data_IF_790367441650
#
_entry.id   IF_790367441650
#
_cell.length_a   1.000
_cell.length_b   1.000
_cell.length_c   1.000
_cell.angle_alpha   90.00
_cell.angle_beta   90.00
_cell.angle_gamma   90.00
#
_symmetry.space_group_name_H-M   'P 1'
#
loop_
_entity.id
_entity.type
_entity.pdbx_description
1 polymer ?
#
# COMPACT_ATOMS: atom_id res chain seq x y z
N UNK A 1 -5.13 -5.09 18.17
CA UNK A 1 -6.38 -5.05 16.51
C UNK A 1 -7.43 -4.63 17.20
N UNK A 2 -7.89 -3.68 16.07
CA UNK A 2 -9.43 -3.21 16.78
C UNK A 2 -10.48 -4.71 16.76
N UNK A 3 -10.96 -4.79 17.54
CA UNK A 3 -11.81 -5.77 18.02
C UNK A 3 -13.15 -5.93 17.06
N UNK A 4 -13.80 -6.94 16.65
CA UNK A 4 -15.36 -6.81 15.86
C UNK A 4 -16.27 -6.17 17.01
N UNK A 5 -16.09 -6.16 17.82
CA UNK A 5 -16.97 -5.37 19.11
C UNK A 5 -16.62 -3.61 18.64
N UNK A 6 -15.20 -3.28 18.93
CA UNK A 6 -14.97 -1.88 18.39
C UNK A 6 -15.28 -1.19 17.22
N UNK A 7 -15.24 -1.88 16.05
CA UNK A 7 -15.96 -1.60 14.67
C UNK A 7 -17.37 -1.70 14.66
N UNK A 8 -18.19 -2.66 15.46
CA UNK A 8 -19.61 -2.67 15.34
C UNK A 8 -19.69 -1.08 16.49
N UNK A 9 -19.24 -0.60 17.42
CA UNK A 9 -19.18 0.62 17.98
C UNK A 9 -19.37 1.56 17.46
N UNK A 10 -17.86 1.65 16.68
CA UNK A 10 -17.60 2.81 15.58
C UNK A 10 -18.85 2.86 14.33
N UNK A 11 -19.77 1.95 13.56
CA UNK A 11 -20.61 1.90 12.98
C UNK A 11 -22.03 2.52 13.77
N UNK A 12 -22.20 2.27 14.77
CA UNK A 12 -23.48 2.57 15.75
C UNK A 12 -23.18 4.58 16.66
N UNK A 13 -21.76 4.14 16.36
CA UNK A 13 -21.33 6.16 16.58
C UNK A 13 -21.58 6.76 15.46
N UNK A 14 -21.08 6.45 13.94
CA UNK A 14 -20.77 6.73 12.95
C UNK A 14 -21.80 6.19 11.71
N UNK A 15 -22.88 6.16 11.76
CA UNK A 15 -23.73 5.40 10.81
C UNK A 15 -23.90 5.92 9.28
N UNK A 16 -22.57 7.06 9.07
CA UNK A 16 -22.48 7.15 7.72
C UNK A 16 -21.16 6.56 7.22
N UNK A 17 -20.69 5.75 8.22
CA UNK A 17 -19.59 5.05 7.94
C UNK A 17 -20.07 3.45 7.43
N UNK A 18 -21.23 3.28 7.52
CA UNK A 18 -21.87 1.90 6.88
C UNK A 18 -21.67 1.68 5.16
N UNK A 19 -21.15 2.77 4.54
CA UNK A 19 -20.83 2.60 3.34
C UNK A 19 -19.40 2.03 2.86
N UNK A 20 -18.34 2.51 3.63
CA UNK A 20 -16.90 2.57 4.08
C UNK A 20 -17.24 1.57 4.21
N UNK A 21 -17.68 0.68 5.48
CA UNK A 21 -17.65 -0.56 6.10
C UNK A 21 -17.73 -1.48 4.75
N UNK A 22 -18.96 -1.18 4.36
CA UNK A 22 -19.72 -2.03 3.51
C UNK A 22 -18.50 -2.60 2.13
N UNK A 23 -17.68 -1.18 1.40
CA UNK A 23 -16.23 -1.57 0.63
C UNK A 23 -15.34 -1.89 1.19
N UNK A 24 -15.11 -1.74 2.45
CA UNK A 24 -13.98 -3.01 3.11
C UNK A 24 -14.22 -4.17 2.90
N UNK A 25 -15.53 -4.50 3.76
CA UNK A 25 -15.71 -6.04 4.17
C UNK A 25 -15.96 -6.73 2.42
N UNK A 26 -16.22 -6.08 1.68
CA UNK A 26 -16.60 -6.69 -0.08
C UNK A 26 -15.20 -6.92 -0.57
N UNK A 27 -14.28 -5.68 -0.42
CA UNK A 27 -12.76 -5.72 -0.51
C UNK A 27 -12.16 -7.24 -0.31
N UNK A 28 -12.32 -7.36 1.20
CA UNK A 28 -11.67 -8.37 1.74
C UNK A 28 -12.29 -9.81 1.37
N UNK A 29 -13.70 -9.88 1.25
CA UNK A 29 -14.36 -11.27 0.53
C UNK A 29 -13.80 -11.08 -0.61
N UNK A 30 -13.46 -10.98 -1.37
CA UNK A 30 -13.61 -10.50 -3.20
C UNK A 30 -11.83 -11.04 -3.37
N UNK A 31 -11.15 -10.25 -2.83
CA UNK A 31 -9.70 -10.66 -2.20
C UNK A 31 -9.44 -11.99 -2.23
N UNK A 32 -10.53 -12.71 -1.29
CA UNK A 32 -10.11 -13.63 -1.13
C UNK A 32 -11.13 -14.98 -1.59
N UNK A 33 -12.04 -14.57 -3.00
CA UNK A 33 -12.97 -15.25 -3.42
C UNK A 33 -12.43 -15.53 -5.07
N UNK A 34 -12.60 -14.32 -5.74
CA UNK A 34 -11.80 -14.02 -7.01
C UNK A 34 -11.75 -12.89 -7.08
N UNK A 35 -10.13 -12.58 -6.89
CA UNK A 35 -9.17 -11.39 -7.21
C UNK A 35 -8.60 -11.09 -8.49
N UNK A 36 -8.80 -11.85 -9.60
CA UNK A 36 -9.16 -11.61 -10.80
C UNK A 36 -10.07 -10.89 -11.39
N UNK A 37 -11.30 -10.96 -11.02
CA UNK A 37 -12.38 -10.60 -11.57
C UNK A 37 -12.37 -9.01 -10.90
N UNK A 38 -11.61 -8.44 -10.57
CA UNK A 38 -11.61 -6.73 -9.62
C UNK A 38 -10.36 -6.24 -9.95
N UNK A 39 -10.78 -4.71 -10.18
CA UNK A 39 -9.48 -3.82 -9.79
C UNK A 39 -9.84 -2.86 -8.44
N UNK A 40 -9.13 -2.31 -7.69
CA UNK A 40 -8.96 -1.99 -6.54
C UNK A 40 -9.69 -0.64 -6.64
N UNK A 41 -9.76 0.20 -7.68
CA UNK A 41 -11.00 0.91 -7.55
C UNK A 41 -12.20 0.89 -7.77
N UNK A 42 -12.84 -0.26 -7.84
CA UNK A 42 -14.23 -1.32 -7.97
C UNK A 42 -14.45 -1.20 -6.39
N UNK A 43 -13.54 -1.14 -5.04
CA UNK A 43 -13.43 -0.38 -3.79
C UNK A 43 -13.36 0.42 -3.12
N UNK A 44 -13.20 1.32 -4.09
CA UNK A 44 -13.01 3.05 -3.53
C UNK A 44 -14.07 3.89 -3.63
N UNK A 45 -13.96 4.57 -3.22
CA UNK A 45 -15.26 6.16 -3.29
C UNK A 45 -14.79 6.98 -2.69
N UNK A 46 -15.26 8.74 -3.19
CA UNK A 46 -14.75 9.73 -2.25
C UNK A 46 -15.62 10.01 -0.71
N UNK A 47 -14.63 9.79 0.22
CA UNK A 47 -14.62 9.82 1.55
C UNK A 47 -15.03 11.35 2.11
N UNK A 48 -15.92 11.26 2.41
CA UNK A 48 -16.76 12.80 3.00
C UNK A 48 -15.34 13.30 3.83
N UNK A 49 -15.38 14.95 4.08
CA UNK A 49 -14.11 15.38 4.90
C UNK A 49 -14.46 15.30 5.93
N UNK A 50 -15.59 15.34 6.34
CA UNK A 50 -15.44 14.79 8.01
C UNK A 50 -15.45 13.61 8.56
N UNK A 51 -15.78 12.61 7.46
CA UNK A 51 -15.68 11.21 8.03
C UNK A 51 -14.65 10.59 8.60
N UNK A 52 -14.80 9.90 9.63
CA UNK A 52 -13.41 9.56 10.66
C UNK A 52 -13.89 8.32 10.90
N UNK A 53 -12.49 7.40 11.41
CA UNK A 53 -12.62 6.19 12.08
C UNK A 53 -11.86 5.18 10.86
N UNK A 54 -11.87 3.83 11.69
CA UNK A 54 -10.63 3.04 10.75
C UNK A 54 -11.41 2.58 8.72
N UNK A 55 -12.40 2.77 9.02
CA UNK A 55 -13.81 2.29 7.75
C UNK A 55 -13.01 3.43 6.39
N UNK A 56 -13.60 4.48 6.86
CA UNK A 56 -13.08 5.95 5.81
C UNK A 56 -11.61 5.82 5.94
N UNK A 57 -10.80 6.08 7.00
CA UNK A 57 -8.98 5.39 6.18
C UNK A 57 -8.58 4.16 5.82
N UNK A 58 -9.27 3.44 5.54
CA UNK A 58 -9.41 2.03 5.11
C UNK A 58 -9.71 2.02 3.55
N UNK A 59 -10.85 2.83 3.13
CA UNK A 59 -11.42 3.27 1.90
C UNK A 59 -10.39 4.59 1.12
N UNK A 60 -9.44 5.48 2.02
CA UNK A 60 -8.53 6.65 1.60
C UNK A 60 -7.32 5.80 1.65
N UNK A 61 -7.40 5.04 2.26
CA UNK A 61 -5.44 4.16 2.08
C UNK A 61 -5.84 3.53 0.54
N UNK A 62 -7.00 2.54 0.02
CA UNK A 62 -7.13 2.19 -1.14
C UNK A 62 -7.70 3.00 -2.09
N UNK A 63 -7.86 4.23 -1.97
CA UNK A 63 -7.69 5.22 -3.12
C UNK A 63 -6.28 5.71 -3.13
N UNK A 64 -5.92 5.80 -1.90
CA UNK A 64 -4.04 6.60 -2.33
C UNK A 64 -3.46 5.48 -3.17
N UNK A 65 -3.68 4.52 -2.94
CA UNK A 65 -2.76 2.99 -3.79
C UNK A 65 -3.60 3.23 -5.19
N UNK A 66 -4.84 3.33 -5.40
CA UNK A 66 -5.25 3.71 -6.72
C UNK A 66 -4.60 4.36 -7.54
N UNK A 67 -4.80 5.55 -6.80
CA UNK A 67 -3.53 7.09 -7.47
C UNK A 67 -2.55 6.52 -7.89
N UNK A 68 -1.44 5.48 -7.15
CA UNK A 68 0.02 5.18 -7.34
C UNK A 68 -0.49 4.86 -9.02
N UNK A 69 -0.91 3.40 -8.75
CA UNK A 69 -1.14 2.59 -9.96
C UNK A 69 -1.93 3.37 -11.42
N UNK A 70 -2.35 4.41 -11.24
CA UNK A 70 -2.82 5.18 -12.02
C UNK A 70 -1.80 6.36 -12.20
N UNK A 71 -0.53 6.39 -11.73
CA UNK A 71 0.53 7.09 -12.16
C UNK A 71 0.36 8.69 -11.49
N UNK A 72 -0.60 8.56 -10.58
CA UNK A 72 -0.82 10.16 -10.35
C UNK A 72 -0.57 10.18 -8.68
N UNK A 73 1.00 10.12 -8.53
CA UNK A 73 2.20 10.41 -7.37
C UNK A 73 1.64 11.62 -6.88
N UNK A 74 0.95 12.93 -7.48
CA UNK A 74 1.41 13.67 -6.73
C UNK A 74 -0.04 14.06 -6.01
N UNK A 75 -1.32 13.38 -6.17
CA UNK A 75 -2.56 13.52 -5.51
C UNK A 75 -2.43 12.12 -4.37
N UNK A 76 -1.91 10.89 -4.86
CA UNK A 76 -1.34 10.15 -3.68
C UNK A 76 -0.54 10.91 -2.14
N UNK A 77 0.32 11.45 -2.91
CA UNK A 77 1.11 11.85 -1.70
C UNK A 77 0.70 12.61 -1.17
N UNK A 78 -0.24 13.91 -1.10
CA UNK A 78 -0.91 14.35 -0.56
C UNK A 78 -2.24 14.07 0.06
N UNK A 79 -2.61 13.07 -0.27
CA UNK A 79 -3.72 12.02 0.48
C UNK A 79 -3.10 11.24 1.90
N UNK A 80 -2.08 10.44 1.38
CA UNK A 80 -1.07 10.08 2.27
C UNK A 80 -0.94 11.11 3.57
N UNK A 81 -0.25 11.83 3.04
CA UNK A 81 0.19 13.14 4.18
C UNK A 81 -0.90 13.30 4.92
N UNK A 82 -1.77 13.42 4.19
CA UNK A 82 -3.36 14.81 5.04
C UNK A 82 -4.40 13.44 6.02
N UNK A 83 -4.15 12.46 5.28
CA UNK A 83 -4.54 10.80 6.50
C UNK A 83 -3.20 10.74 7.65
N UNK A 84 -1.94 10.69 7.54
CA UNK A 84 -1.03 10.85 8.39
C UNK A 84 -0.82 12.11 9.46
N UNK A 85 -1.80 12.89 9.15
CA UNK A 85 -1.93 14.31 10.15
C UNK A 85 -3.25 13.77 11.09
N UNK A 86 -4.12 13.03 10.43
CA UNK A 86 -5.54 13.35 11.37
C UNK A 86 -5.37 11.87 11.51
N UNK A 87 -4.83 10.64 11.47
CA UNK A 87 -4.98 9.47 11.93
C UNK A 87 -4.69 9.60 13.60
N UNK A 88 -5.39 8.24 13.87
CA UNK A 88 -5.21 8.28 15.55
C UNK A 88 -4.42 6.41 15.22
N UNK A 89 -4.97 5.90 14.06
CA UNK A 89 -4.19 4.40 14.33
C UNK A 89 -3.31 4.23 13.99
N UNK A 90 -2.92 3.68 14.46
CA UNK A 90 -1.11 2.93 14.13
C UNK A 90 -0.73 2.50 12.90
N UNK A 91 -2.13 1.49 12.69
CA UNK A 91 -1.75 0.81 11.38
C UNK A 91 -2.22 1.46 9.66
N UNK A 92 -3.15 2.33 10.00
CA UNK A 92 -2.91 3.19 9.02
C UNK A 92 -1.97 4.20 9.00
N UNK A 93 -1.52 4.92 9.95
CA UNK A 93 -0.21 5.74 10.03
C UNK A 93 0.64 4.62 9.16
N UNK A 94 1.17 3.43 9.84
CA UNK A 94 2.35 2.54 8.74
C UNK A 94 2.12 1.91 7.58
N UNK A 95 1.15 2.73 7.03
CA UNK A 95 0.45 2.17 5.90
C UNK A 95 1.14 3.26 5.08
N UNK A 96 0.47 4.83 5.58
CA UNK A 96 1.04 6.23 5.15
C UNK A 96 2.08 6.17 4.80
N UNK A 97 3.12 5.97 5.82
CA UNK A 97 4.25 5.96 5.54
C UNK A 97 5.02 4.94 4.71
N UNK A 98 4.85 3.83 4.76
CA UNK A 98 4.80 3.12 3.81
C UNK A 98 4.53 3.09 2.24
N UNK A 99 3.42 3.54 2.14
CA UNK A 99 3.03 4.18 0.57
C UNK A 99 3.75 5.72 0.22
N UNK A 100 4.19 6.32 1.04
CA UNK A 100 5.04 7.43 0.90
C UNK A 100 6.68 7.62 0.78
N UNK A 101 6.73 5.97 1.40
CA UNK A 101 7.96 5.59 0.83
C UNK A 101 8.25 5.12 -0.74
N UNK A 102 6.89 4.31 -0.80
CA UNK A 102 6.85 3.98 -2.49
C UNK A 102 6.75 5.08 -3.41
N UNK A 103 6.34 6.21 -3.25
CA UNK A 103 5.93 7.63 -3.82
C UNK A 103 7.26 7.92 -4.00
N UNK A 104 7.99 7.96 -2.79
CA UNK A 104 9.57 8.86 -2.85
C UNK A 104 10.45 7.72 -3.85
N UNK A 105 10.45 6.60 -3.69
CA UNK A 105 10.95 5.62 -4.60
C UNK A 105 10.51 6.12 -5.93
N UNK A 106 9.50 6.24 -6.61
CA UNK A 106 9.00 6.62 -7.72
C UNK A 106 9.52 7.75 -8.46
N UNK A 107 9.79 8.66 -7.03
CA UNK A 107 9.68 9.95 -7.45
C UNK A 107 11.13 10.26 -7.18
N UNK A 108 12.33 9.08 -7.58
CA UNK A 108 13.86 9.14 -7.23
C UNK A 108 14.71 9.66 -6.28
N UNK A 109 13.50 10.42 -4.84
CA UNK A 109 13.79 10.83 -3.66
C UNK A 109 14.61 9.75 -2.95
N UNK A 110 15.54 9.84 -2.93
CA UNK A 110 16.38 8.82 -2.07
C UNK A 110 16.48 9.08 -0.60
N UNK A 111 16.32 10.54 -0.36
CA UNK A 111 16.48 11.13 0.99
C UNK A 111 15.46 10.80 1.47
N UNK A 112 14.33 11.37 1.34
CA UNK A 112 12.81 10.95 1.43
C UNK A 112 12.90 9.30 1.51
N UNK A 113 12.84 8.31 0.50
CA UNK A 113 12.74 6.63 0.94
C UNK A 113 13.53 6.33 1.73
N UNK A 114 15.01 7.03 2.55
CA UNK A 114 15.66 6.67 3.13
C UNK A 114 14.86 6.72 4.74
N UNK A 115 14.27 8.45 4.73
CA UNK A 115 14.27 8.62 6.22
C UNK A 115 12.48 7.86 6.45
N UNK A 116 11.87 7.62 5.34
CA UNK A 116 10.60 7.05 5.31
C UNK A 116 10.74 5.33 5.99
N UNK A 117 12.05 5.32 5.16
CA UNK A 117 12.24 3.31 5.65
C UNK A 117 13.01 3.29 7.36
N UNK A 118 13.71 4.33 7.40
CA UNK A 118 14.46 4.05 8.46
C UNK A 118 12.94 4.23 10.15
N UNK A 119 12.18 4.99 9.67
CA UNK A 119 10.72 4.87 10.84
C UNK A 119 10.65 3.14 11.42
N UNK A 120 10.98 2.67 12.67
CA UNK A 120 10.42 1.84 12.98
C UNK A 120 9.54 0.86 12.74
N UNK A 121 8.21 1.57 12.36
CA UNK A 121 6.91 0.56 11.96
C UNK A 121 7.23 -0.05 10.81
N UNK A 122 7.68 1.14 9.91
CA UNK A 122 7.98 0.98 8.35
C UNK A 122 8.97 -0.26 8.58
N UNK A 123 10.27 -0.36 9.10
CA UNK A 123 11.01 -1.19 8.94
C UNK A 123 10.65 -2.61 9.37
N UNK A 124 9.95 -2.43 10.27
CA UNK A 124 9.11 -3.95 11.07
C UNK A 124 8.46 -4.78 9.81
N UNK A 125 7.82 -3.30 9.03
CA UNK A 125 6.78 -3.81 8.19
C UNK A 125 7.43 -4.40 6.71
N UNK A 126 8.64 -3.67 6.66
CA UNK A 126 9.36 -3.97 5.13
C UNK A 126 10.04 -5.56 5.47
N UNK A 127 9.71 -6.37 7.01
CA UNK A 127 10.36 -7.28 6.87
C UNK A 127 9.05 -8.53 6.80
N UNK A 128 8.01 -8.18 6.41
CA UNK A 128 6.89 -8.67 6.20
C UNK A 128 7.06 -9.23 4.69
N UNK A 129 6.32 -10.45 4.67
CA UNK A 129 6.75 -11.37 3.16
C UNK A 129 5.22 -11.15 2.45
N UNK A 130 5.15 -10.20 2.34
CA UNK A 130 3.57 -9.79 1.21
C UNK A 130 4.74 -9.03 -0.10
N UNK A 131 3.79 -9.23 -1.35
CA UNK A 131 4.10 -9.18 -2.79
C UNK A 131 4.63 -7.60 -2.61
N UNK A 132 3.93 -6.71 -2.49
CA UNK A 132 3.84 -5.80 -2.54
C UNK A 132 5.04 -4.79 -1.78
N UNK A 133 4.91 -5.35 -0.44
CA UNK A 133 6.19 -4.88 0.55
C UNK A 133 7.40 -4.99 0.52
N UNK A 134 7.18 -6.52 0.01
CA UNK A 134 9.12 -6.93 -1.08
C UNK A 134 9.41 -6.52 -2.18
N UNK A 135 8.20 -5.58 -2.86
CA UNK A 135 8.91 -5.02 -4.20
C UNK A 135 8.89 -3.17 -3.17
N UNK A 136 8.71 -3.06 -2.83
CA UNK A 136 9.07 -1.63 -2.21
C UNK A 136 10.16 -1.57 -1.56
N UNK A 137 10.69 -2.86 -0.85
CA UNK A 137 11.77 -3.32 -0.47
C UNK A 137 12.92 -3.46 -0.84
N UNK A 138 12.28 -4.47 -2.49
CA UNK A 138 13.63 -4.24 -3.50
C UNK A 138 14.36 -2.99 -4.18
N UNK A 139 12.95 -2.35 -4.73
CA UNK A 139 13.82 -1.07 -5.26
C UNK A 139 14.12 -0.45 -3.97
N UNK A 140 14.05 -0.12 -2.61
CA UNK A 140 15.08 0.71 -1.92
C UNK A 140 16.32 -0.04 -1.26
N UNK A 141 16.55 -1.33 -1.45
CA UNK A 141 17.78 -1.99 -1.63
C UNK A 141 18.44 -1.56 -3.18
N UNK A 142 17.95 -1.26 -3.78
CA UNK A 142 18.33 -1.01 -5.28
C UNK A 142 19.01 0.36 -5.56
N UNK A 143 17.93 1.31 -4.97
CA UNK A 143 18.18 2.37 -5.18
C UNK A 143 18.63 3.24 -4.34
N UNK A 144 18.60 2.64 -2.74
CA UNK A 144 19.25 3.82 -1.91
C UNK A 144 20.23 2.90 -1.29
N UNK A 145 19.94 1.90 -0.93
CA UNK A 145 20.92 0.84 -0.25
C UNK A 145 22.24 0.74 -1.18
N UNK A 146 22.31 0.62 -2.40
CA UNK A 146 23.10 -0.28 -3.13
C UNK A 146 23.09 -1.20 -3.59
N UNK A 147 22.18 -2.10 -2.38
CA UNK A 147 22.80 -3.91 -2.18
C UNK A 147 21.82 -4.93 -2.99
N UNK A 148 22.66 -5.01 -4.07
CA UNK A 148 22.47 -6.23 -5.41
C UNK A 148 21.64 -7.39 -4.82
N UNK A 149 22.07 -7.86 -3.75
CA UNK A 149 22.12 -9.51 -3.14
C UNK A 149 20.51 -9.08 -2.11
N UNK A 150 20.29 -8.29 -1.53
CA UNK A 150 19.46 -7.75 -0.46
C UNK A 150 18.04 -7.49 -2.19
N UNK A 151 18.42 -6.51 -3.16
CA UNK A 151 17.95 -6.28 -4.01
C UNK A 151 16.64 -7.90 -4.86
N UNK A 152 18.09 -8.42 -5.15
CA UNK A 152 17.62 -9.91 -5.60
C UNK A 152 17.11 -10.87 -4.85
N UNK A 153 16.94 -10.94 -2.95
CA UNK A 153 16.09 -11.60 -2.19
C UNK A 153 15.01 -11.54 -2.12
N UNK A 154 15.02 -10.01 -2.35
CA UNK A 154 13.11 -9.17 -1.70
C UNK A 154 12.20 -9.55 -3.10
N UNK A 155 13.04 -9.41 -4.98
CA UNK A 155 12.64 -9.63 -5.84
C UNK A 155 11.92 -10.94 -6.03
N UNK A 156 12.96 -12.40 -5.52
CA UNK A 156 12.49 -13.46 -5.44
C UNK A 156 11.12 -14.08 -4.54
N UNK A 157 11.38 -13.08 -4.04
CA UNK A 157 10.31 -13.18 -2.50
C UNK A 157 9.20 -12.41 -3.18
N UNK A 158 8.81 -11.58 -3.44
CA UNK A 158 8.23 -10.40 -4.23
C UNK A 158 7.19 -11.21 -5.46
N UNK A 159 8.26 -12.20 -6.10
CA UNK A 159 7.23 -13.08 -7.59
C UNK A 159 6.78 -14.45 -6.85
N UNK A 160 7.25 -14.88 -5.88
CA UNK A 160 6.76 -16.27 -5.47
C UNK A 160 5.46 -15.76 -4.65
N UNK A 161 5.18 -14.84 -4.00
CA UNK A 161 4.47 -13.82 -3.02
C UNK A 161 3.02 -13.43 -4.23
N UNK A 162 3.25 -12.71 -5.04
CA UNK A 162 2.45 -12.37 -6.60
C UNK A 162 2.28 -14.26 -7.27
N UNK A 163 2.60 -15.13 -6.99
CA UNK A 163 1.83 -16.04 -7.93
C UNK A 163 1.11 -16.93 -6.68
N UNK A 164 1.23 -16.80 -5.53
CA UNK A 164 0.87 -17.48 -4.37
C UNK A 164 -0.50 -16.41 -3.51
N UNK A 165 -0.05 -15.15 -3.97
CA UNK A 165 -1.23 -14.44 -3.02
C UNK A 165 -2.33 -13.92 -4.49
N UNK A 166 -3.29 -13.18 -3.28
CA UNK A 166 -4.54 -13.20 -4.37
C UNK A 166 -4.70 -11.69 -4.04
N UNK A 167 -3.44 -10.88 -4.59
CA UNK A 167 -4.09 -9.93 -5.84
C UNK A 167 -5.32 -9.64 -5.95
N UNK A 168 -5.62 -8.31 -6.53
CA UNK A 168 -6.45 -7.92 -7.49
C UNK A 168 -5.66 -7.63 -8.67
N UNK A 169 -6.45 -7.78 -9.70
CA UNK A 169 -5.78 -7.76 -11.61
C UNK A 169 -5.39 -6.33 -11.62
N UNK A 170 -5.39 -5.27 -11.46
CA UNK A 170 -4.45 -4.09 -11.82
C UNK A 170 -3.49 -4.15 -10.81
N UNK A 171 -3.49 -4.39 -9.27
CA UNK A 171 -2.33 -4.22 -8.12
C UNK A 171 -1.26 -5.42 -8.92
N UNK A 172 -1.43 -6.87 -9.19
CA UNK A 172 -1.23 -8.03 -9.86
C UNK A 172 0.10 -7.26 -10.93
N UNK A 173 -0.72 -6.82 -12.05
CA UNK A 173 -0.12 -6.39 -13.10
C UNK A 173 0.69 -4.85 -12.82
N UNK A 174 -0.16 -4.03 -12.33
CA UNK A 174 0.87 -3.37 -11.78
C UNK A 174 2.62 -3.53 -11.26
N UNK A 175 2.18 -4.42 -10.34
CA UNK A 175 3.66 -4.60 -9.35
C UNK A 175 4.59 -6.06 -10.34
N UNK A 176 4.03 -6.59 -11.30
CA UNK A 176 4.35 -7.74 -12.26
C UNK A 176 5.23 -6.45 -13.58
N UNK A 177 5.03 -5.34 -13.61
CA UNK A 177 5.21 -4.55 -14.40
C UNK A 177 6.54 -3.44 -13.64
N UNK A 178 6.58 -3.65 -12.67
CA UNK A 178 7.32 -2.65 -11.58
C UNK A 178 8.47 -3.47 -11.39
N UNK A 179 8.41 -4.94 -11.44
CA UNK A 179 9.36 -6.10 -10.87
C UNK A 179 9.85 -5.80 -11.96
N UNK A 180 9.23 -6.33 -13.50
CA UNK A 180 10.08 -6.10 -14.82
C UNK A 180 11.20 -4.89 -15.30
N UNK A 181 10.59 -3.53 -14.99
CA UNK A 181 11.63 -2.70 -14.53
C UNK A 181 12.86 -3.12 -13.90
N UNK A 182 12.91 -3.70 -12.41
CA UNK A 182 13.84 -3.57 -12.27
C UNK A 182 14.74 -4.29 -12.41
N UNK A 183 14.16 -5.25 -12.82
CA UNK A 183 15.40 -6.65 -13.53
C UNK A 183 16.21 -6.09 -14.50
N UNK A 184 15.29 -5.12 -15.77
CA UNK A 184 15.85 -4.50 -16.60
C UNK A 184 16.98 -3.65 -16.25
N UNK A 185 16.85 -2.83 -15.13
CA UNK A 185 17.77 -1.96 -14.15
C UNK A 185 18.77 -2.74 -13.73
N UNK A 186 18.35 -3.92 -13.30
CA UNK A 186 19.90 -4.63 -12.82
C UNK A 186 20.85 -5.18 -13.62
N UNK A 187 20.34 -5.19 -15.27
CA UNK A 187 21.18 -5.95 -16.13
C UNK A 187 21.91 -4.65 -16.67
N UNK A 188 21.14 -3.51 -17.00
CA UNK A 188 21.70 -2.19 -17.23
C UNK A 188 23.09 -1.66 -16.71
N UNK A 189 22.94 -2.15 -15.36
CA UNK A 189 24.17 -1.54 -14.31
C UNK A 189 23.61 -0.72 -13.95
N UNK A 190 22.66 0.13 -13.46
CA UNK A 190 22.31 1.93 -13.46
C UNK A 190 22.31 2.18 -11.92
#
# INVERSE_FOLDING_TARGET
GITDGAKIWELLQHPENTKYAYLVLRHSAQTLLAPQEYDLKDFTMPVHEQARGSFAESIETLQGVVFILDDYLEAAKKLFQSLLERTEHSVSETFCQLYLLQIALLEGDNEKAEEYASIRSVKSFLSLKMADVQMIQAWYQFKVKKDIAQTRKAMKIARQKMNSSRMLRDEQCYYENWLAELEKALVEGV
#
